data_IF_679932703349
#
_entry.id   IF_679932703349
#
_cell.length_a   1.000
_cell.length_b   1.000
_cell.length_c   1.000
_cell.angle_alpha   90.00
_cell.angle_beta   90.00
_cell.angle_gamma   90.00
#
_symmetry.space_group_name_H-M   'P 1'
#
loop_
_entity.id
_entity.type
_entity.pdbx_description
1 polymer ?
#
# COMPACT_ATOMS: atom_id res chain seq x y z
N UNK A 1 9.90 11.08 19.83
CA UNK A 1 9.86 11.68 19.09
C UNK A 1 8.99 12.01 17.56
N UNK A 2 7.89 11.19 17.31
CA UNK A 2 6.73 11.65 16.41
C UNK A 2 6.17 12.78 17.00
N UNK A 3 5.85 12.78 18.16
CA UNK A 3 5.14 13.09 18.91
C UNK A 3 5.58 14.76 18.99
N UNK A 4 6.82 14.70 19.12
CA UNK A 4 7.89 16.01 19.99
C UNK A 4 7.99 16.67 18.41
N UNK A 5 8.43 16.34 17.54
CA UNK A 5 8.59 17.19 16.29
C UNK A 5 7.43 16.64 14.86
N UNK A 6 7.28 15.46 14.87
CA UNK A 6 6.28 15.54 13.65
C UNK A 6 4.65 15.98 13.85
N UNK A 7 3.97 16.35 14.91
CA UNK A 7 2.85 16.44 15.18
C UNK A 7 2.90 17.79 15.60
N UNK A 8 3.75 19.10 15.93
CA UNK A 8 3.68 20.41 15.93
C UNK A 8 4.28 20.94 14.05
N UNK A 9 4.66 20.17 13.62
CA UNK A 9 4.76 20.63 11.72
C UNK A 9 3.30 20.07 11.80
N UNK A 10 2.71 19.30 11.63
CA UNK A 10 1.28 18.56 11.41
C UNK A 10 0.20 19.43 11.47
N UNK A 11 0.01 20.17 12.51
CA UNK A 11 -0.66 21.06 13.50
C UNK A 11 -0.36 22.07 12.26
N UNK A 12 0.58 22.80 12.73
CA UNK A 12 1.23 24.14 11.59
C UNK A 12 0.74 24.01 9.86
N UNK A 13 0.65 22.90 9.56
CA UNK A 13 0.24 22.34 8.14
C UNK A 13 -1.39 22.22 8.10
N UNK A 14 -1.97 21.58 8.92
CA UNK A 14 -3.46 21.52 8.60
C UNK A 14 -4.05 23.15 9.43
N UNK A 15 -3.29 24.36 9.85
CA UNK A 15 -4.16 25.48 10.53
C UNK A 15 -3.65 26.56 8.81
N UNK A 16 -2.59 26.17 8.00
CA UNK A 16 -2.31 26.60 6.76
C UNK A 16 -3.22 26.26 5.69
N UNK A 17 -3.76 24.75 6.19
CA UNK A 17 -4.33 24.37 4.75
C UNK A 17 -6.34 25.24 4.85
N UNK A 18 -6.56 24.68 6.09
CA UNK A 18 -7.78 25.50 6.37
C UNK A 18 -7.55 27.11 6.06
N UNK A 19 -6.87 27.28 6.38
CA UNK A 19 -6.27 28.80 6.18
C UNK A 19 -6.54 29.54 5.14
N UNK A 20 -5.93 28.35 4.15
CA UNK A 20 -5.82 28.42 2.34
C UNK A 20 -7.07 28.00 1.56
N UNK A 21 -8.58 27.20 2.08
CA UNK A 21 -9.01 26.35 1.73
C UNK A 21 -10.51 27.53 0.75
N UNK A 22 -11.05 28.70 1.71
CA UNK A 22 -11.33 29.49 1.49
C UNK A 22 -11.22 30.46 0.14
N UNK A 23 -9.88 30.87 0.14
CA UNK A 23 -9.32 31.33 -1.02
C UNK A 23 -8.58 30.69 -2.20
N UNK A 24 -9.04 29.48 -2.55
CA UNK A 24 -9.58 28.81 -3.72
C UNK A 24 -10.52 27.79 -3.84
N UNK A 25 -10.93 28.48 -5.03
CA UNK A 25 -12.05 27.53 -5.49
C UNK A 25 -11.94 26.29 -5.48
N UNK A 26 -13.44 25.29 -4.91
CA UNK A 26 -13.03 23.74 -4.81
C UNK A 26 -12.92 23.16 -6.04
N UNK A 27 -13.05 23.46 -6.83
CA UNK A 27 -12.36 23.04 -8.84
C UNK A 27 -11.03 23.45 -9.12
N UNK A 28 -10.72 24.30 -8.50
CA UNK A 28 -9.17 24.76 -8.60
C UNK A 28 -8.11 23.08 -8.31
N UNK A 29 -6.75 23.17 -9.27
CA UNK A 29 -6.21 22.18 -9.26
C UNK A 29 -5.99 22.77 -7.41
N UNK A 30 -5.32 23.68 -6.79
CA UNK A 30 -4.94 24.08 -5.37
C UNK A 30 -6.29 23.51 -4.64
N UNK A 31 -7.06 24.45 -4.95
CA UNK A 31 -8.66 23.73 -3.45
C UNK A 31 -8.80 22.63 -4.03
N UNK A 32 -8.79 21.08 -4.71
CA UNK A 32 -8.49 20.34 -5.06
C UNK A 32 -7.75 19.54 -3.98
N UNK A 33 -6.81 19.67 -4.43
CA UNK A 33 -5.24 19.25 -3.34
C UNK A 33 -5.33 19.63 -1.86
N UNK A 34 -5.59 20.82 -1.80
CA UNK A 34 -6.29 21.02 0.14
C UNK A 34 -7.72 20.16 0.46
N UNK A 35 -8.28 20.40 -0.65
CA UNK A 35 -10.06 19.36 -0.29
C UNK A 35 -9.35 17.60 0.35
N UNK A 36 -8.27 17.42 -0.96
CA UNK A 36 -8.26 16.06 -0.61
C UNK A 36 -7.00 15.86 0.85
N UNK A 37 -6.23 16.72 1.01
CA UNK A 37 -5.28 16.75 1.94
C UNK A 37 -6.22 16.80 3.05
N UNK A 38 -7.12 17.47 3.82
CA UNK A 38 -8.11 17.57 4.52
C UNK A 38 -8.91 16.34 4.81
N UNK A 39 -9.66 15.96 3.43
CA UNK A 39 -10.21 14.54 3.62
C UNK A 39 -9.48 13.47 3.82
N UNK A 40 -8.04 13.09 3.91
CA UNK A 40 -7.38 12.27 4.40
C UNK A 40 -6.61 12.16 5.51
N UNK A 41 -6.56 13.49 6.55
CA UNK A 41 -5.93 14.16 7.30
C UNK A 41 -5.89 12.99 8.60
N UNK A 42 -6.80 12.61 8.74
CA UNK A 42 -6.75 11.51 9.61
C UNK A 42 -5.53 10.51 9.13
N UNK A 43 -5.81 9.91 8.20
CA UNK A 43 -5.09 8.83 7.75
C UNK A 43 -3.71 8.93 7.61
N UNK A 44 -3.36 10.48 7.11
CA UNK A 44 -2.31 10.91 7.16
C UNK A 44 -1.12 11.17 8.57
N UNK A 45 -2.08 11.95 9.19
CA UNK A 45 -1.35 11.69 10.80
C UNK A 45 -0.90 10.07 11.49
N UNK A 46 -2.36 8.98 11.01
CA UNK A 46 -2.00 8.29 12.14
C UNK A 46 -0.70 7.39 12.43
N UNK A 47 0.40 7.50 11.25
CA UNK A 47 1.63 7.29 11.90
C UNK A 47 2.19 7.90 13.48
N UNK A 48 1.53 9.13 13.55
CA UNK A 48 2.33 9.91 15.13
C UNK A 48 1.69 9.21 15.99
N UNK A 49 1.09 8.72 15.87
CA UNK A 49 0.27 7.46 17.00
C UNK A 49 0.74 5.77 17.02
N UNK A 50 0.79 5.72 16.09
CA UNK A 50 1.58 4.60 16.35
C UNK A 50 2.42 4.05 15.36
N UNK A 51 3.84 3.33 16.24
CA UNK A 51 5.25 3.21 15.73
C UNK A 51 5.29 2.27 14.53
N UNK A 52 4.26 1.15 14.99
CA UNK A 52 4.52 0.44 13.29
C UNK A 52 4.08 0.78 12.12
N UNK A 53 2.76 1.64 12.36
CA UNK A 53 3.18 2.63 10.93
C UNK A 53 4.24 3.49 10.46
N UNK A 54 4.85 3.13 9.39
CA UNK A 54 6.26 3.94 8.48
C UNK A 54 5.12 4.97 8.29
N UNK A 55 6.46 6.06 7.89
CA UNK A 55 5.50 8.23 7.84
C UNK A 55 5.42 7.68 6.11
N UNK A 56 6.21 7.01 5.40
CA UNK A 56 5.90 6.36 4.19
C UNK A 56 5.16 5.21 3.71
N UNK A 57 4.78 5.16 2.19
CA UNK A 57 4.06 4.23 1.85
C UNK A 57 4.97 3.61 0.46
N UNK A 58 6.22 3.82 0.94
CA UNK A 58 7.65 3.96 -0.58
C UNK A 58 7.16 1.80 -0.30
N UNK A 59 7.53 1.60 0.54
CA UNK A 59 6.94 -0.12 0.76
C UNK A 59 6.04 -0.52 -0.16
N UNK A 60 4.97 -0.82 0.18
CA UNK A 60 3.62 -0.30 -0.34
C UNK A 60 4.00 -0.10 -2.05
N UNK A 61 4.22 1.13 -2.29
CA UNK A 61 4.48 1.47 -3.85
C UNK A 61 5.37 0.93 -4.36
N UNK A 62 6.13 0.18 -4.30
CA UNK A 62 7.20 -0.45 -4.54
C UNK A 62 7.23 -1.60 -4.96
N UNK A 63 6.07 -2.28 -3.76
CA UNK A 63 5.58 -3.68 -4.47
C UNK A 63 4.65 -3.61 -5.06
N UNK A 64 3.23 -2.69 -5.12
CA UNK A 64 2.53 -2.04 -6.49
C UNK A 64 3.24 -2.06 -7.82
N UNK A 65 4.72 -1.09 -7.86
CA UNK A 65 5.17 -1.10 -9.18
C UNK A 65 5.66 -2.77 -9.80
N UNK A 66 5.86 -3.81 -9.29
CA UNK A 66 6.00 -5.02 -9.92
C UNK A 66 4.61 -5.17 -10.55
N UNK A 67 3.19 -5.25 -10.21
CA UNK A 67 1.77 -5.17 -10.66
C UNK A 67 1.97 -4.56 -11.67
N UNK A 68 2.35 -3.15 -11.69
CA UNK A 68 2.10 -2.26 -12.64
C UNK A 68 2.96 -2.17 -13.95
N UNK A 69 4.32 -2.88 -13.67
CA UNK A 69 5.00 -3.53 -14.58
C UNK A 69 5.03 -4.92 -15.39
N UNK A 70 3.91 -5.99 -14.44
CA UNK A 70 3.33 -7.28 -14.97
C UNK A 70 2.22 -6.91 -16.19
N UNK A 71 1.57 -5.70 -15.99
CA UNK A 71 0.32 -5.41 -16.44
C UNK A 71 0.51 -5.09 -17.87
N UNK A 72 1.79 -4.39 -17.97
CA UNK A 72 2.42 -3.98 -19.26
C UNK A 72 3.30 -5.27 -19.81
N UNK A 73 3.33 -6.26 -19.72
CA UNK A 73 3.92 -7.26 -20.08
C UNK A 73 3.39 -8.25 -20.32
N UNK A 74 2.26 -8.62 -19.49
CA UNK A 74 1.18 -9.55 -19.68
C UNK A 74 0.34 -9.68 -20.68
N UNK A 75 0.56 -10.28 -22.13
CA UNK A 75 -0.31 -10.17 -22.97
C UNK A 75 -1.39 -10.73 -22.97
N UNK A 76 -1.84 -11.86 -22.09
CA UNK A 76 -2.53 -12.63 -22.04
C UNK A 76 -3.29 -12.73 -21.12
N UNK A 77 -3.50 -11.73 -19.68
CA UNK A 77 -4.39 -12.26 -18.72
C UNK A 77 -5.64 -12.31 -18.98
N UNK A 78 -6.06 -12.99 -20.07
CA UNK A 78 -7.52 -12.59 -20.88
C UNK A 78 -9.15 -12.59 -20.44
N UNK A 79 -8.52 -13.32 -18.57
CA UNK A 79 -10.39 -12.73 -17.80
C UNK A 79 -10.57 -12.31 -16.87
N UNK A 80 -10.92 -12.14 -15.72
CA UNK A 80 -11.06 -11.82 -14.56
C UNK A 80 -10.53 -12.47 -13.76
N UNK A 81 -10.92 -13.94 -13.60
CA UNK A 81 -10.28 -14.82 -12.37
C UNK A 81 -8.58 -15.31 -12.89
N UNK A 82 -8.08 -15.12 -13.67
CA UNK A 82 -6.97 -14.43 -14.19
C UNK A 82 -5.95 -13.41 -13.57
N UNK A 83 -6.49 -12.14 -13.34
CA UNK A 83 -6.16 -11.16 -12.91
C UNK A 83 -6.08 -11.72 -11.13
N UNK A 84 -6.96 -12.24 -10.32
CA UNK A 84 -7.45 -12.16 -9.53
C UNK A 84 -6.17 -13.11 -8.77
N UNK A 85 -6.44 -14.21 -9.83
CA UNK A 85 -5.04 -15.62 -9.47
C UNK A 85 -3.54 -14.85 -9.47
N UNK A 86 -3.11 -13.92 -10.49
CA UNK A 86 -1.94 -13.12 -10.20
C UNK A 86 -1.90 -12.09 -9.38
N UNK A 87 -3.03 -11.78 -8.45
CA UNK A 87 -3.21 -10.78 -7.54
C UNK A 87 -2.53 -11.10 -6.51
N UNK A 88 -3.03 -12.91 -6.10
CA UNK A 88 -2.54 -13.58 -5.18
C UNK A 88 -1.38 -14.21 -5.18
N UNK A 89 -0.82 -14.07 -6.25
CA UNK A 89 0.72 -14.49 -6.43
C UNK A 89 1.43 -13.73 -5.95
N UNK A 90 1.52 -12.44 -6.31
CA UNK A 90 1.81 -11.16 -5.87
C UNK A 90 1.76 -10.68 -4.62
N UNK A 91 0.82 -10.82 -3.87
CA UNK A 91 0.33 -10.93 -2.46
C UNK A 91 1.35 -12.02 -1.65
N UNK A 92 1.64 -12.84 -2.59
CA UNK A 92 2.55 -14.17 -1.54
C UNK A 92 3.57 -13.60 -1.82
N UNK A 93 4.15 -12.97 -3.02
CA UNK A 93 6.12 -12.55 -3.27
C UNK A 93 5.99 -11.77 -2.42
N UNK A 94 5.14 -10.18 -2.51
CA UNK A 94 5.15 -9.48 -1.76
C UNK A 94 5.49 -9.55 -0.16
N UNK A 95 4.83 -10.21 0.33
CA UNK A 95 5.00 -10.67 1.50
C UNK A 95 5.97 -11.81 2.19
N UNK A 96 6.74 -12.84 0.71
CA UNK A 96 7.68 -13.34 1.17
C UNK A 96 9.10 -12.32 1.79
N UNK A 97 9.00 -11.62 0.42
CA UNK A 97 9.65 -10.27 0.39
C UNK A 97 9.93 -9.37 1.59
N UNK A 98 8.66 -8.89 2.52
CA UNK A 98 8.84 -8.41 3.57
C UNK A 98 9.47 -9.38 4.65
N UNK A 99 9.60 -10.27 5.07
CA UNK A 99 9.84 -11.32 5.76
C UNK A 99 11.07 -11.97 5.30
N UNK A 100 11.98 -11.47 4.23
CA UNK A 100 13.00 -11.76 4.14
C UNK A 100 13.63 -13.49 3.66
N UNK A 101 12.59 -14.01 3.09
CA UNK A 101 12.11 -15.06 2.48
C UNK A 101 12.26 -15.25 1.23
N UNK A 102 13.09 -16.11 0.71
CA UNK A 102 13.41 -16.40 -1.15
C UNK A 102 11.97 -16.55 -1.68
N UNK A 103 11.25 -15.86 -2.44
CA UNK A 103 9.69 -16.21 -3.07
C UNK A 103 9.90 -17.19 -3.82
N UNK A 104 11.17 -17.85 -5.04
CA UNK A 104 10.86 -19.18 -5.31
C UNK A 104 11.31 -19.97 -4.58
N UNK A 105 11.59 -20.18 -3.58
CA UNK A 105 12.00 -21.80 -2.74
C UNK A 105 10.94 -21.68 -2.04
N UNK A 106 10.15 -20.45 -1.69
CA UNK A 106 8.74 -20.59 -0.84
C UNK A 106 7.74 -21.31 -1.59
N UNK A 107 7.40 -20.67 -3.18
CA UNK A 107 6.40 -21.41 -3.99
C UNK A 107 6.50 -22.65 -4.27
N UNK A 108 7.92 -22.60 -4.60
CA UNK A 108 8.50 -24.24 -4.86
C UNK A 108 7.72 -24.78 -3.74
N UNK A 109 7.86 -24.91 -2.14
CA UNK A 109 7.55 -25.88 -1.27
C UNK A 109 6.40 -25.70 -1.17
N UNK A 110 5.67 -24.85 -1.15
CA UNK A 110 4.24 -24.33 -0.94
C UNK A 110 3.68 -25.58 -2.33
N UNK A 111 3.56 -25.24 -3.64
CA UNK A 111 3.29 -26.21 -4.68
C UNK A 111 3.30 -27.76 -4.62
N UNK A 112 4.39 -28.02 -4.16
CA UNK A 112 4.83 -29.22 -3.48
C UNK A 112 3.86 -30.12 -2.54
N UNK A 113 3.68 -29.36 -1.33
CA UNK A 113 2.85 -29.44 0.01
C UNK A 113 1.41 -29.52 -0.69
N UNK A 114 0.67 -28.53 -1.68
CA UNK A 114 -0.63 -29.07 -2.13
C UNK A 114 -1.17 -29.71 -2.71
N UNK A 115 0.10 -29.99 -3.19
CA UNK A 115 0.02 -31.43 -4.32
C UNK A 115 -0.28 -32.86 -3.68
N UNK A 116 0.39 -33.09 -2.29
CA UNK A 116 0.76 -33.85 -1.45
C UNK A 116 -1.15 -34.33 -0.47
N UNK A 117 -1.19 -35.66 -0.98
CA UNK A 117 -2.82 -35.61 -0.43
C UNK A 117 -2.47 -35.46 1.10
N UNK A 118 -3.62 -34.90 1.46
CA UNK A 118 -3.78 -34.71 2.69
C UNK A 118 -3.89 -36.25 3.86
N UNK A 119 -2.74 -36.01 4.70
CA UNK A 119 -2.99 -36.62 6.10
C UNK A 119 -4.59 -36.82 6.26
N UNK A 120 -5.01 -38.50 6.05
CA UNK A 120 -6.63 -37.83 6.29
C UNK A 120 -6.72 -37.82 8.14
N UNK A 121 -6.89 -36.86 8.59
CA UNK A 121 -7.81 -36.67 10.06
C UNK A 121 -8.40 -37.86 10.90
N UNK A 122 -7.78 -38.63 11.62
CA UNK A 122 -7.82 -39.58 12.27
C UNK A 122 -8.55 -38.91 14.00
#
# INVERSE_FOLDING_TARGET
MRQLHSAPVLAKLHAWLDAQAPHHPPKSPLGQAISYALKQWEALTRFVENERLPLDNNRSEAALRKAALGRKNFLFVGHEAAGENLAGIYALVATCEANQINPEAYLADVLLRVQAPQPAHR
#
